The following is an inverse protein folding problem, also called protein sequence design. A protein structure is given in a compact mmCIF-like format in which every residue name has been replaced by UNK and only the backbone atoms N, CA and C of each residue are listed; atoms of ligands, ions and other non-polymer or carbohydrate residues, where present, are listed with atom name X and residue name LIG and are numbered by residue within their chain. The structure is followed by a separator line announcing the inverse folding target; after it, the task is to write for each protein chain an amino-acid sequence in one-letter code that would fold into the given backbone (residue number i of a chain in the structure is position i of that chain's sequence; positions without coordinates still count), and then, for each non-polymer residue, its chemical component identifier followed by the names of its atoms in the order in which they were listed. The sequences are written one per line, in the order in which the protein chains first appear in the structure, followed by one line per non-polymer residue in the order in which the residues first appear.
data_IF_549765373908
#
_entry.id   IF_549765373908
#
_cell.length_a   1.000
_cell.length_b   1.000
_cell.length_c   1.000
_cell.angle_alpha   90.00
_cell.angle_beta   90.00
_cell.angle_gamma   90.00
#
_symmetry.space_group_name_H-M   'P 1'
#
loop_
_entity.id
_entity.type
_entity.pdbx_description
1 polymer ?
#
# COMPACT_ATOMS: atom_id res chain seq x y z
N UNK A 1 -77.76 47.28 2.58
CA UNK A 1 -77.07 46.42 3.47
C UNK A 1 -75.85 45.55 2.82
N UNK A 2 -74.63 46.17 2.79
CA UNK A 2 -73.46 45.22 2.69
C UNK A 2 -72.57 44.71 3.38
N UNK A 3 -72.46 43.59 3.40
CA UNK A 3 -71.95 42.64 4.06
C UNK A 3 -70.41 42.18 3.48
N UNK A 4 -69.33 42.90 3.77
CA UNK A 4 -67.79 42.72 3.63
C UNK A 4 -67.52 41.20 4.36
N UNK A 5 -67.10 40.50 3.80
CA UNK A 5 -66.19 38.78 3.79
C UNK A 5 -64.76 39.43 3.59
N UNK A 6 -64.27 39.74 5.36
CA UNK A 6 -62.76 39.50 5.59
C UNK A 6 -62.41 37.82 5.27
N UNK A 7 -61.51 37.75 3.99
CA UNK A 7 -60.43 36.35 4.10
C UNK A 7 -59.08 36.74 4.98
N UNK A 8 -59.04 36.02 5.99
CA UNK A 8 -57.74 35.88 6.79
C UNK A 8 -57.01 34.54 5.90
N UNK A 9 -55.45 35.14 5.24
CA UNK A 9 -54.63 34.24 4.59
C UNK A 9 -54.05 33.80 5.57
N UNK A 10 -53.77 32.92 6.34
CA UNK A 10 -52.86 31.93 7.08
C UNK A 10 -51.59 31.99 5.89
N UNK A 11 -50.68 32.40 6.09
CA UNK A 11 -49.21 31.62 5.52
C UNK A 11 -48.77 31.08 6.48
N UNK A 12 -48.73 29.38 6.22
CA UNK A 12 -47.82 28.97 6.80
C UNK A 12 -46.15 29.20 5.78
N UNK A 13 -45.47 29.43 7.05
CA UNK A 13 -44.17 29.22 6.73
C UNK A 13 -43.31 28.00 7.03
N UNK A 14 -42.94 27.29 5.92
CA UNK A 14 -42.25 25.90 5.81
C UNK A 14 -40.74 26.30 6.39
N UNK A 15 -40.10 26.44 7.38
CA UNK A 15 -38.82 26.75 7.88
C UNK A 15 -38.36 24.92 7.26
N UNK A 16 -37.91 25.25 6.07
CA UNK A 16 -36.52 24.22 5.10
C UNK A 16 -35.63 24.69 6.12
N UNK A 17 -35.53 23.39 6.86
CA UNK A 17 -34.37 23.34 7.83
C UNK A 17 -33.11 23.04 6.41
N UNK A 18 -32.24 23.52 5.75
CA UNK A 18 -30.98 23.93 5.58
C UNK A 18 -30.31 23.03 6.27
N UNK A 19 -30.13 21.79 6.58
CA UNK A 19 -28.95 20.91 7.13
C UNK A 19 -27.61 21.40 6.63
N UNK A 20 -26.82 22.59 7.21
CA UNK A 20 -25.60 23.25 6.35
C UNK A 20 -24.51 21.35 6.73
N UNK A 21 -24.36 21.27 5.93
CA UNK A 21 -23.00 20.61 6.00
C UNK A 21 -22.46 20.85 6.60
N UNK A 22 -21.98 20.64 7.76
CA UNK A 22 -20.93 20.94 8.68
C UNK A 22 -19.48 20.76 8.16
N UNK A 23 -18.86 21.87 8.17
CA UNK A 23 -17.59 21.76 7.80
C UNK A 23 -16.96 21.19 8.70
N UNK A 24 -16.06 19.83 7.82
CA UNK A 24 -14.94 19.34 8.84
C UNK A 24 -14.08 20.42 10.43
N UNK A 25 -14.25 20.23 11.35
CA UNK A 25 -13.34 20.75 12.20
C UNK A 25 -11.83 20.38 12.07
N UNK A 26 -11.94 19.26 11.97
CA UNK A 26 -10.36 18.62 12.03
C UNK A 26 -10.36 17.63 10.61
N UNK A 27 -9.64 18.23 9.50
CA UNK A 27 -9.47 17.53 7.80
C UNK A 27 -7.83 16.88 7.97
N UNK A 28 -7.37 15.59 8.11
CA UNK A 28 -6.75 14.98 8.15
C UNK A 28 -5.84 14.60 6.58
N UNK A 29 -5.05 14.93 5.91
CA UNK A 29 -4.49 14.71 4.65
C UNK A 29 -3.68 13.42 4.47
N UNK A 30 -4.32 12.89 3.79
CA UNK A 30 -3.33 11.00 3.41
C UNK A 30 -3.35 11.30 2.32
N UNK A 31 -1.69 10.62 2.01
CA UNK A 31 -1.08 10.73 0.51
C UNK A 31 -1.14 9.38 -0.05
N UNK A 32 -1.00 8.77 -0.90
CA UNK A 32 -0.72 7.89 -1.75
C UNK A 32 -0.81 7.86 -3.21
N UNK A 33 0.70 7.02 -3.77
CA UNK A 33 1.09 7.28 -5.00
C UNK A 33 0.24 6.89 -5.64
N UNK A 34 -0.69 5.89 -5.33
CA UNK A 34 -1.11 5.11 -6.61
C UNK A 34 -2.78 6.16 -7.22
N UNK A 35 -2.94 5.68 -8.19
CA UNK A 35 -4.55 6.54 -8.85
C UNK A 35 -5.56 6.40 -8.45
N UNK A 36 -6.42 7.39 -8.64
CA UNK A 36 -7.57 7.47 -8.32
C UNK A 36 -8.45 6.63 -8.25
N UNK A 37 -9.03 5.52 -7.28
CA UNK A 37 -10.14 4.11 -7.63
C UNK A 37 -8.78 2.76 -7.38
N UNK A 38 -8.08 3.47 -6.85
CA UNK A 38 -7.20 1.89 -6.76
C UNK A 38 -7.21 1.57 -5.32
N UNK A 39 -7.50 -0.14 -4.89
CA UNK A 39 -7.94 -0.24 -3.96
C UNK A 39 -7.81 0.34 -2.14
N UNK A 40 -6.56 1.13 -2.00
CA UNK A 40 -5.51 1.44 -1.32
C UNK A 40 -6.43 2.66 -0.61
N UNK A 41 -6.43 3.47 -1.97
CA UNK A 41 -7.19 4.65 -1.97
C UNK A 41 -8.58 5.03 -1.67
N UNK A 42 -9.47 4.35 -2.24
CA UNK A 42 -10.36 3.62 -1.79
C UNK A 42 -10.73 3.43 -0.47
N UNK A 43 -9.81 2.56 0.04
CA UNK A 43 -10.38 2.23 1.81
C UNK A 43 -10.06 3.18 2.37
N UNK A 44 -8.62 4.10 2.24
CA UNK A 44 -8.61 5.34 3.22
C UNK A 44 -9.63 6.04 3.07
N UNK A 45 -10.39 6.55 1.77
CA UNK A 45 -11.56 7.35 1.57
C UNK A 45 -12.97 6.43 2.40
N UNK A 46 -12.86 5.23 2.34
CA UNK A 46 -13.98 4.50 2.94
C UNK A 46 -13.84 4.79 4.60
N UNK A 47 -12.74 4.68 5.21
CA UNK A 47 -12.15 5.17 6.52
C UNK A 47 -12.62 6.68 6.73
N UNK A 48 -12.46 7.40 5.80
CA UNK A 48 -12.72 9.23 5.91
C UNK A 48 -14.56 9.66 5.74
N UNK A 49 -15.04 8.21 5.38
CA UNK A 49 -16.77 8.35 5.71
C UNK A 49 -17.28 7.70 6.68
N UNK A 50 -16.49 6.73 7.48
CA UNK A 50 -16.57 6.02 9.15
C UNK A 50 -16.61 6.88 10.03
N UNK A 51 -15.52 8.02 9.82
CA UNK A 51 -14.89 8.77 10.57
C UNK A 51 -15.90 10.10 10.86
N UNK A 52 -16.41 10.79 9.35
CA UNK A 52 -17.08 11.69 9.23
C UNK A 52 -18.28 11.23 9.80
N UNK A 53 -19.05 9.67 9.62
CA UNK A 53 -20.49 9.43 10.37
C UNK A 53 -20.22 9.30 11.71
N UNK A 54 -18.98 8.86 12.31
CA UNK A 54 -19.07 8.41 13.61
C UNK A 54 -18.47 9.63 14.60
N UNK A 55 -17.97 10.59 13.93
CA UNK A 55 -18.47 12.77 14.86
C UNK A 55 -19.34 13.43 14.13
N UNK A 56 -20.02 12.99 13.51
CA UNK A 56 -21.69 13.78 13.00
C UNK A 56 -20.45 14.99 12.52
N UNK A 57 -19.74 14.55 11.43
CA UNK A 57 -19.02 15.05 10.17
C UNK A 57 -17.39 16.03 10.55
N UNK A 58 -17.17 15.98 12.06
CA UNK A 58 -15.95 16.41 12.79
C UNK A 58 -15.00 16.24 12.30
N UNK A 59 -14.50 15.02 12.25
CA UNK A 59 -13.48 14.54 11.39
C UNK A 59 -13.45 13.82 9.92
N UNK A 60 -12.54 14.35 8.95
CA UNK A 60 -12.19 14.32 7.86
C UNK A 60 -11.46 14.02 7.66
N UNK A 61 -11.09 13.04 6.26
CA UNK A 61 -10.06 12.84 5.65
C UNK A 61 -10.02 12.81 3.93
N UNK A 62 -8.72 13.73 3.62
CA UNK A 62 -8.64 13.94 2.44
C UNK A 62 -7.30 13.65 1.81
N UNK A 63 -7.85 12.34 0.80
CA UNK A 63 -6.74 11.72 0.04
C UNK A 63 -6.83 12.28 -1.00
N UNK A 64 -4.76 12.47 -1.13
CA UNK A 64 -4.47 12.99 -2.31
C UNK A 64 -3.25 12.32 -2.46
N UNK A 65 -4.49 11.22 -3.91
CA UNK A 65 -3.91 10.12 -4.97
C UNK A 65 -3.08 10.71 -5.63
N UNK A 66 -2.34 9.88 -6.52
CA UNK A 66 -1.68 10.10 -7.76
C UNK A 66 -0.13 10.58 -7.24
N UNK A 67 0.62 10.36 -6.39
CA UNK A 67 1.78 11.27 -5.91
C UNK A 67 1.39 12.49 -5.62
N UNK A 68 0.26 13.14 -5.31
CA UNK A 68 0.30 14.80 -5.61
C UNK A 68 0.91 15.07 -4.23
N UNK A 69 1.38 14.74 -3.59
CA UNK A 69 2.34 14.97 -2.44
C UNK A 69 3.64 14.88 -2.05
N UNK A 70 3.89 13.74 -3.40
CA UNK A 70 5.44 13.40 -3.62
C UNK A 70 5.36 11.85 -3.89
N UNK A 71 6.65 11.04 -4.07
CA UNK A 71 6.82 9.80 -3.69
C UNK A 71 6.63 9.25 -2.67
N UNK A 72 6.70 7.76 -2.04
CA UNK A 72 6.64 6.98 -0.96
C UNK A 72 7.90 7.75 -0.07
N UNK A 73 9.08 7.98 -0.21
CA UNK A 73 10.27 8.37 0.44
C UNK A 73 10.07 9.96 0.90
N UNK A 74 9.84 10.40 0.28
CA UNK A 74 9.42 12.14 0.47
C UNK A 74 8.07 11.92 1.44
N UNK A 75 6.90 11.33 0.54
CA UNK A 75 6.19 11.36 1.64
C UNK A 75 6.18 10.52 3.61
N UNK A 76 6.93 9.52 3.34
CA UNK A 76 7.42 9.47 4.36
C UNK A 76 8.00 10.36 5.45
N UNK A 77 9.14 11.28 4.80
CA UNK A 77 9.64 12.13 5.68
C UNK A 77 9.01 13.33 5.78
N UNK A 78 7.94 13.52 4.84
CA UNK A 78 7.13 14.43 5.01
C UNK A 78 5.86 13.97 6.16
N UNK A 79 5.25 12.59 7.05
CA UNK A 79 4.58 12.29 7.11
C UNK A 79 5.06 12.55 8.90
N UNK A 80 7.03 11.83 9.17
CA UNK A 80 7.47 11.90 10.24
C UNK A 80 7.65 13.49 10.83
N UNK A 81 7.33 14.54 9.91
CA UNK A 81 7.55 15.78 10.42
C UNK A 81 6.19 16.32 10.25
N UNK A 82 5.31 15.95 10.55
CA UNK A 82 3.74 16.48 10.67
C UNK A 82 3.38 17.72 9.71
N UNK A 83 3.72 16.96 8.05
CA UNK A 83 3.34 18.10 7.32
C UNK A 83 2.20 16.89 6.52
N UNK A 84 2.31 15.82 6.22
CA UNK A 84 1.21 15.16 5.78
C UNK A 84 0.98 14.28 7.53
N UNK A 85 -0.29 14.45 7.34
CA UNK A 85 -1.41 13.53 8.99
C UNK A 85 -1.22 11.96 8.41
N UNK A 86 -1.20 11.68 6.84
CA UNK A 86 -1.22 10.36 7.06
C UNK A 86 -0.75 9.76 5.54
N UNK A 87 -0.42 8.54 5.59
CA UNK A 87 0.33 8.32 4.24
C UNK A 87 -0.29 6.69 4.27
N UNK A 88 -0.31 6.11 3.29
CA UNK A 88 -0.07 4.87 2.64
C UNK A 88 1.03 4.14 1.97
N UNK A 89 1.66 3.87 2.20
CA UNK A 89 3.11 3.46 1.59
C UNK A 89 3.29 1.48 1.76
N UNK A 90 3.51 1.28 0.61
CA UNK A 90 4.74 0.05 1.10
C UNK A 90 5.87 -0.61 2.20
N UNK A 91 5.64 -1.67 2.83
CA UNK A 91 6.95 -1.61 3.74
C UNK A 91 8.37 -1.60 3.18
N UNK A 92 8.34 -2.00 1.53
CA UNK A 92 9.57 -0.88 1.00
C UNK A 92 10.74 -0.33 1.72
N UNK A 93 10.24 0.45 1.52
CA UNK A 93 10.65 2.13 1.73
C UNK A 93 11.08 2.23 3.03
N UNK A 94 10.27 1.56 3.69
CA UNK A 94 10.03 1.41 5.95
C UNK A 94 11.96 0.50 5.92
N UNK A 95 12.27 -0.43 5.09
CA UNK A 95 13.05 -1.32 5.19
C UNK A 95 14.31 -0.94 6.06
N UNK A 96 15.03 0.73 5.44
CA UNK A 96 16.19 0.97 6.12
C UNK A 96 16.22 2.42 6.82
N UNK A 97 14.56 1.96 7.58
CA UNK A 97 14.24 3.40 8.96
C UNK A 97 13.79 2.30 9.78
N UNK A 98 13.30 1.24 9.97
CA UNK A 98 12.50 0.72 10.71
C UNK A 98 13.02 -1.30 10.69
N UNK A 99 13.61 -1.60 11.10
CA UNK A 99 13.94 -2.97 11.10
C UNK A 99 13.02 -3.79 11.20
N UNK A 100 12.43 -3.49 11.90
CA UNK A 100 11.06 -4.84 12.09
C UNK A 100 10.36 -5.08 10.54
N UNK A 101 10.53 -4.28 10.16
CA UNK A 101 9.20 -3.86 8.45
C UNK A 101 10.15 -4.75 7.57
N UNK A 102 11.47 -5.27 7.56
CA UNK A 102 12.15 -5.68 7.02
C UNK A 102 12.05 -7.44 7.03
N UNK A 103 11.39 -8.11 8.26
CA UNK A 103 10.61 -9.23 8.27
C UNK A 103 9.36 -9.75 7.09
N UNK A 104 8.71 -9.21 7.54
CA UNK A 104 8.06 -8.79 6.38
C UNK A 104 8.05 -8.65 4.98
N UNK A 105 9.09 -8.43 4.20
CA UNK A 105 9.57 -8.03 3.23
C UNK A 105 10.51 -8.93 2.64
N UNK A 106 10.99 -9.98 3.52
CA UNK A 106 11.75 -11.03 3.05
C UNK A 106 11.10 -11.54 1.99
N UNK A 107 12.02 -11.96 1.06
CA UNK A 107 11.65 -12.93 0.03
C UNK A 107 10.53 -14.11 0.40
N UNK A 108 9.82 -14.61 -0.21
CA UNK A 108 9.34 -16.19 -0.06
C UNK A 108 8.96 -16.15 1.78
N UNK A 109 8.95 -15.43 2.35
CA UNK A 109 8.21 -15.55 3.83
C UNK A 109 6.95 -15.93 4.13
N UNK A 110 6.57 -15.29 3.40
CA UNK A 110 5.08 -15.30 3.09
C UNK A 110 4.59 -17.33 2.19
N UNK A 111 3.90 -17.90 2.22
CA UNK A 111 3.40 -18.64 1.56
C UNK A 111 2.06 -18.65 0.84
N UNK A 112 1.11 -17.54 1.27
CA UNK A 112 0.10 -16.72 0.42
C UNK A 112 0.08 -15.72 1.13
N UNK A 113 -0.88 -15.40 0.45
CA UNK A 113 -2.01 -13.48 1.05
C UNK A 113 -2.72 -14.21 2.03
N UNK A 114 -3.35 -15.25 2.15
CA UNK A 114 -3.72 -15.44 3.20
C UNK A 114 -3.45 -15.96 4.89
N UNK A 115 -2.32 -16.52 4.47
CA UNK A 115 -1.05 -16.49 5.40
C UNK A 115 -0.56 -15.24 6.03
N UNK A 116 -0.32 -14.30 5.00
CA UNK A 116 0.18 -13.32 5.26
C UNK A 116 -1.20 -12.07 6.04
N UNK A 117 -2.49 -12.26 5.62
CA UNK A 117 -2.82 -11.51 6.49
C UNK A 117 -2.97 -12.55 8.07
N UNK A 118 -3.29 -14.07 8.09
CA UNK A 118 -3.22 -14.29 9.84
C UNK A 118 -1.72 -13.75 10.37
N UNK A 119 -0.71 -13.06 9.67
CA UNK A 119 0.49 -12.52 10.40
C UNK A 119 0.25 -11.68 10.97
N UNK A 120 0.05 -10.60 9.69
CA UNK A 120 -0.08 -9.17 10.28
C UNK A 120 -1.76 -9.07 10.65
N UNK A 121 -2.06 -9.70 10.98
CA UNK A 121 -3.63 -9.24 11.42
C UNK A 121 -3.21 -9.81 13.22
N UNK A 122 -2.05 -10.44 13.49
CA UNK A 122 -1.87 -10.92 15.39
C UNK A 122 -0.28 -10.10 15.45
N UNK A 123 0.16 -10.83 16.49
CA UNK A 123 1.07 -10.67 17.20
C UNK A 123 2.50 -9.60 16.48
N UNK A 124 2.33 -10.12 15.72
CA UNK A 124 3.49 -10.07 14.70
C UNK A 124 3.36 -8.53 13.87
N UNK A 125 2.05 -8.22 13.32
CA UNK A 125 1.71 -7.47 12.72
C UNK A 125 1.59 -6.18 14.04
N UNK A 126 0.87 -6.52 15.31
CA UNK A 126 0.89 -5.64 16.44
C UNK A 126 2.43 -5.01 16.62
N UNK A 127 3.74 -6.05 16.71
CA UNK A 127 4.52 -6.05 16.87
C UNK A 127 5.54 -4.88 15.99
N UNK A 128 5.34 -4.60 14.76
CA UNK A 128 5.53 -3.75 13.52
C UNK A 128 4.83 -2.38 13.70
N UNK A 129 3.63 -2.86 13.77
CA UNK A 129 3.01 -1.40 13.98
C UNK A 129 3.33 -0.43 14.96
N UNK A 130 3.87 -1.12 16.03
CA UNK A 130 4.52 -0.49 17.60
C UNK A 130 5.77 -0.01 17.12
N UNK A 131 6.53 -0.77 16.08
CA UNK A 131 7.91 0.09 16.17
C UNK A 131 7.78 0.95 14.94
N UNK A 132 7.06 1.55 14.33
CA UNK A 132 6.96 3.35 13.62
C UNK A 132 6.98 4.16 15.03
N UNK A 133 6.58 4.30 16.51
CA UNK A 133 6.45 4.62 17.35
C UNK A 133 7.48 5.37 17.73
N UNK A 134 8.68 4.77 17.25
CA UNK A 134 10.54 5.44 17.78
C UNK A 134 10.39 5.79 16.58
N UNK A 135 9.82 6.43 15.72
CA UNK A 135 9.93 6.81 14.66
C UNK A 135 9.17 8.17 14.06
N UNK A 136 9.15 9.11 15.10
CA UNK A 136 7.42 9.53 15.07
C UNK A 136 6.20 9.59 14.16
N UNK A 137 6.11 8.44 14.08
CA UNK A 137 4.83 7.68 13.57
C UNK A 137 3.90 6.95 14.40
N UNK A 138 2.64 6.58 13.77
CA UNK A 138 1.49 5.83 14.42
C UNK A 138 1.29 4.62 12.89
N UNK A 139 1.67 3.35 13.34
CA UNK A 139 1.28 2.84 12.83
C UNK A 139 -0.39 1.84 12.97
N UNK A 140 -1.25 2.52 11.83
CA UNK A 140 -2.76 1.90 12.02
C UNK A 140 -2.63 0.96 11.87
N UNK A 141 -2.40 0.05 10.72
CA UNK A 141 -2.83 -1.31 10.33
C UNK A 141 -2.47 -1.03 8.91
N UNK A 142 -2.67 -2.62 8.06
CA UNK A 142 -1.69 -3.71 7.12
C UNK A 142 -3.04 -3.29 6.21
N UNK A 143 -2.56 -2.45 5.01
CA UNK A 143 -3.42 -3.49 3.36
C UNK A 143 -2.13 -4.58 2.72
N UNK A 144 -3.32 -4.96 1.37
CA UNK A 144 -2.80 -5.61 0.71
C UNK A 144 -1.91 -5.29 -0.44
N UNK A 145 -1.03 -5.54 -0.30
CA UNK A 145 0.12 -5.34 -1.84
C UNK A 145 0.02 -6.48 -2.90
N UNK A 146 -0.19 -7.55 -2.82
CA UNK A 146 -0.62 -8.21 -3.40
C UNK A 146 0.83 -9.23 -3.39
N UNK A 147 0.80 -10.40 -4.13
CA UNK A 147 2.11 -11.05 -4.75
C UNK A 147 2.50 -10.43 -5.91
N UNK A 148 4.01 -10.11 -5.89
CA UNK A 148 5.11 -9.33 -6.87
C UNK A 148 6.27 -10.65 -7.60
N UNK A 149 5.90 -10.30 -8.66
CA UNK A 149 6.46 -10.94 -9.89
C UNK A 149 7.33 -9.76 -10.60
N UNK A 150 8.24 -10.49 -11.31
CA UNK A 150 9.57 -9.90 -12.55
C UNK A 150 8.59 -9.65 -13.73
N UNK A 151 8.94 -8.50 -14.66
CA UNK A 151 8.68 -8.26 -15.81
C UNK A 151 9.64 -7.22 -16.35
N UNK A 152 9.50 -7.57 -17.81
CA UNK A 152 10.62 -6.75 -18.52
C UNK A 152 10.23 -6.69 -19.65
N UNK A 153 10.95 -6.06 -20.77
CA UNK A 153 10.86 -5.68 -21.91
C UNK A 153 11.57 -6.50 -22.77
N UNK A 154 12.52 -7.52 -22.55
CA UNK A 154 13.84 -7.99 -23.34
C UNK A 154 12.98 -9.27 -23.84
N UNK A 155 12.99 -10.20 -22.70
CA UNK A 155 12.53 -11.75 -23.00
C UNK A 155 12.31 -12.43 -22.02
N UNK A 156 11.61 -13.67 -22.15
CA UNK A 156 10.91 -14.44 -21.08
C UNK A 156 11.97 -14.63 -19.85
N UNK A 157 11.41 -15.00 -18.68
CA UNK A 157 12.28 -15.26 -17.56
C UNK A 157 12.12 -16.77 -17.47
N UNK A 158 12.50 -18.05 -17.67
CA UNK A 158 12.08 -19.06 -17.17
C UNK A 158 13.31 -19.83 -16.38
N UNK A 159 13.92 -19.05 -16.23
CA UNK A 159 15.17 -19.48 -14.73
C UNK A 159 15.52 -18.59 -14.08
N UNK A 160 16.48 -18.40 -13.22
CA UNK A 160 17.24 -17.86 -12.57
C UNK A 160 18.22 -17.28 -13.46
N UNK A 161 18.42 -18.26 -14.13
CA UNK A 161 20.16 -17.71 -14.89
C UNK A 161 19.36 -16.59 -16.01
N UNK A 162 18.00 -16.61 -16.62
CA UNK A 162 17.45 -15.40 -17.25
C UNK A 162 17.43 -14.16 -16.72
N UNK A 163 17.59 -14.24 -15.59
CA UNK A 163 17.84 -12.76 -14.70
C UNK A 163 18.99 -11.72 -15.10
N UNK A 164 20.27 -12.73 -15.58
CA UNK A 164 21.63 -12.58 -15.78
C UNK A 164 21.80 -11.27 -16.45
N UNK A 165 21.97 -10.12 -15.67
CA UNK A 165 22.87 -8.82 -16.49
C UNK A 165 21.27 -8.05 -17.21
N UNK A 166 20.14 -8.15 -16.25
CA UNK A 166 19.05 -7.55 -16.83
C UNK A 166 18.80 -6.47 -15.48
N UNK A 167 18.55 -5.38 -15.58
CA UNK A 167 18.30 -3.96 -15.15
C UNK A 167 16.90 -4.04 -14.74
N UNK A 168 17.11 -4.13 -12.84
CA UNK A 168 15.23 -4.65 -12.81
C UNK A 168 15.49 -2.70 -12.10
N UNK A 169 14.03 -2.39 -11.64
CA UNK A 169 13.76 -0.97 -10.75
C UNK A 169 13.36 -2.03 -9.75
N UNK A 170 13.97 -1.61 -8.57
CA UNK A 170 13.36 -1.99 -6.98
C UNK A 170 12.56 -0.76 -6.83
N UNK A 171 12.01 -0.91 -4.88
CA UNK A 171 11.82 0.20 -4.37
C UNK A 171 12.84 0.72 -3.85
N UNK A 172 13.07 1.98 -3.04
CA UNK A 172 13.96 2.39 -2.19
C UNK A 172 14.37 2.00 -0.97
N UNK A 173 14.81 0.70 -0.99
CA UNK A 173 15.37 -0.06 -0.16
C UNK A 173 16.12 -1.30 -0.37
N UNK A 174 17.32 -1.34 0.56
CA UNK A 174 18.57 -1.89 0.24
C UNK A 174 18.60 -3.65 0.47
N UNK A 175 17.64 -3.64 0.84
CA UNK A 175 16.94 -5.28 0.89
C UNK A 175 16.30 -5.90 -0.35
N UNK A 176 15.68 -4.94 -1.51
CA UNK A 176 15.30 -5.19 -2.77
C UNK A 176 16.61 -5.23 -3.74
N UNK A 177 17.16 -4.16 -3.17
CA UNK A 177 18.73 -3.67 -4.06
C UNK A 177 19.98 -5.32 -4.16
N UNK A 178 19.80 -6.13 -2.86
CA UNK A 178 20.72 -7.54 -2.26
C UNK A 178 19.19 -8.54 -3.68
N UNK A 179 18.47 -8.11 -2.94
CA UNK A 179 17.92 -9.89 -3.35
C UNK A 179 17.80 -9.84 -4.88
N UNK A 180 17.96 -8.96 -5.86
CA UNK A 180 17.72 -8.65 -7.73
C UNK A 180 19.31 -8.98 -7.39
N UNK A 181 20.02 -8.46 -6.83
CA UNK A 181 21.54 -8.69 -6.77
C UNK A 181 21.92 -10.14 -6.91
N UNK A 182 21.73 -10.69 -5.55
CA UNK A 182 21.50 -12.37 -5.83
C UNK A 182 20.99 -13.61 -6.50
N UNK A 183 20.00 -12.97 -7.46
CA UNK A 183 19.59 -13.33 -8.59
C UNK A 183 20.21 -13.15 -9.86
N UNK A 184 21.54 -12.68 -9.88
CA UNK A 184 22.52 -12.16 -10.99
C UNK A 184 21.75 -10.99 -11.97
N UNK A 185 21.24 -10.35 -11.60
CA UNK A 185 20.73 -9.09 -12.17
C UNK A 185 20.85 -7.58 -11.37
N UNK A 186 20.96 -6.85 -11.84
CA UNK A 186 21.34 -5.19 -11.70
C UNK A 186 20.28 -4.59 -11.08
N UNK A 187 20.07 -4.41 -10.27
CA UNK A 187 19.09 -3.21 -9.54
C UNK A 187 19.13 -1.97 -9.39
N UNK A 188 18.35 -1.43 -10.00
CA UNK A 188 18.14 0.00 -10.02
C UNK A 188 17.24 0.83 -9.02
N UNK A 189 17.24 1.47 -7.49
CA UNK A 189 16.36 1.69 -6.40
C UNK A 189 15.75 3.26 -7.24
N UNK A 190 13.98 3.32 -7.59
CA UNK A 190 14.12 4.36 -8.22
C UNK A 190 12.24 4.87 -7.49
N UNK A 191 11.80 5.68 -7.80
CA UNK A 191 10.39 6.48 -7.29
C UNK A 191 9.68 5.78 -8.25
N UNK A 192 8.07 5.08 -7.82
CA UNK A 192 7.50 4.54 -8.63
C UNK A 192 7.34 5.54 -9.56
N UNK A 193 7.01 6.16 -9.69
CA UNK A 193 6.66 7.60 -10.73
C UNK A 193 7.60 7.47 -12.05
N UNK A 194 8.52 6.74 -11.80
CA UNK A 194 9.71 6.46 -12.90
C UNK A 194 9.96 5.88 -14.05
N UNK A 195 9.43 4.60 -12.80
CA UNK A 195 9.41 3.11 -13.54
C UNK A 195 8.98 2.82 -15.26
N UNK A 196 7.44 3.83 -15.78
CA UNK A 196 7.36 3.30 -17.18
C UNK A 196 8.26 4.21 -18.23
N UNK A 197 8.61 5.32 -18.09
CA UNK A 197 9.60 6.17 -18.79
C UNK A 197 10.95 5.40 -18.53
N UNK A 198 11.51 5.11 -17.38
CA UNK A 198 12.94 4.22 -17.56
C UNK A 198 12.68 3.15 -18.53
N UNK A 199 11.62 2.09 -18.01
CA UNK A 199 11.42 0.65 -19.21
C UNK A 199 11.54 1.63 -21.02
N UNK A 200 10.19 2.29 -21.01
CA UNK A 200 10.12 2.83 -22.31
C UNK A 200 11.94 3.56 -22.83
N UNK A 201 12.81 4.45 -22.03
CA UNK A 201 13.63 4.56 -22.64
C UNK A 201 15.13 3.93 -22.68
N UNK A 202 15.10 2.52 -22.26
CA UNK A 202 15.78 1.76 -21.65
C UNK A 202 16.76 1.96 -20.49
N UNK A 203 16.36 2.57 -19.88
CA UNK A 203 17.41 3.22 -18.73
C UNK A 203 17.32 1.71 -17.90
N UNK A 204 16.38 0.71 -17.85
CA UNK A 204 15.84 -0.16 -17.03
C UNK A 204 15.26 -1.47 -17.67
N UNK A 205 15.62 -2.30 -17.65
CA UNK A 205 14.51 -3.54 -19.02
C UNK A 205 13.54 -3.87 -18.20
N UNK A 206 13.28 -3.64 -16.80
CA UNK A 206 12.16 -4.22 -15.93
C UNK A 206 12.04 -3.64 -14.60
N UNK A 207 10.78 -4.27 -13.98
CA UNK A 207 10.71 -4.11 -12.72
C UNK A 207 10.34 -5.14 -12.04
N UNK A 208 9.50 -5.21 -10.81
CA UNK A 208 8.69 -6.35 -10.32
C UNK A 208 7.61 -5.91 -9.70
N UNK A 209 6.80 -6.10 -9.47
CA UNK A 209 5.62 -5.88 -8.81
C UNK A 209 4.09 -7.07 -8.94
N UNK A 210 3.06 -6.74 -8.47
CA UNK A 210 1.94 -7.25 -8.23
C UNK A 210 0.90 -6.64 -9.30
N UNK A 211 -0.54 -7.44 -9.97
CA UNK A 211 -0.97 -7.38 -11.53
C UNK A 211 -1.65 -6.10 -11.01
N UNK A 212 -2.53 -5.51 -9.96
CA UNK A 212 -2.97 -4.32 -10.32
C UNK A 212 -2.04 -3.13 -10.50
N UNK A 213 -0.86 -2.58 -9.70
CA UNK A 213 -0.06 -2.05 -9.91
C UNK A 213 1.14 -2.07 -11.30
N UNK A 214 0.98 -3.30 -11.92
CA UNK A 214 1.59 -3.17 -13.76
C UNK A 214 0.53 -3.35 -14.37
N UNK A 215 -1.00 -3.60 -14.18
CA UNK A 215 -2.28 -2.38 -14.81
C UNK A 215 -1.78 -0.86 -15.04
N UNK A 216 -2.47 -0.96 -13.64
CA UNK A 216 -2.79 0.59 -13.40
C UNK A 216 -1.48 1.93 -13.73
N UNK A 217 -0.60 1.14 -13.90
CA UNK A 217 1.11 1.69 -14.21
C UNK A 217 1.17 1.84 -15.46
N UNK A 218 0.27 1.08 -16.36
CA UNK A 218 0.62 1.48 -17.49
C UNK A 218 2.24 0.31 -18.15
N UNK A 219 2.69 -0.28 -16.77
CA UNK A 219 3.72 -0.97 -17.30
C UNK A 219 3.79 -2.21 -17.82
N UNK A 220 2.84 -2.63 -18.37
CA UNK A 220 2.18 -3.81 -19.36
C UNK A 220 2.26 -3.35 -20.59
N UNK A 221 2.41 -2.18 -21.36
CA UNK A 221 2.63 -1.39 -22.15
C UNK A 221 3.85 -1.48 -22.83
N UNK A 222 4.98 -1.61 -21.99
CA UNK A 222 6.62 -0.71 -22.02
C UNK A 222 7.08 -2.58 -21.47
N UNK A 223 6.90 -3.66 -20.95
CA UNK A 223 7.22 -4.69 -20.53
C UNK A 223 6.16 -5.81 -20.83
N UNK A 224 6.88 -6.57 -21.83
CA UNK A 224 5.45 -7.26 -22.39
C UNK A 224 5.81 -9.09 -21.62
N UNK A 225 6.75 -9.13 -21.08
CA UNK A 225 6.97 -10.61 -20.34
C UNK A 225 6.92 -10.55 -18.76
N UNK A 226 6.47 -11.16 -18.62
CA UNK A 226 5.47 -11.33 -16.94
C UNK A 226 6.17 -12.40 -16.45
N UNK A 227 6.59 -12.75 -15.56
CA UNK A 227 7.22 -14.33 -15.03
C UNK A 227 6.40 -14.56 -13.38
N UNK A 228 5.43 -15.40 -12.99
CA UNK A 228 4.99 -15.67 -12.31
C UNK A 228 6.06 -16.53 -11.43
N UNK A 229 7.20 -15.19 -10.56
CA UNK A 229 7.88 -16.24 -9.74
C UNK A 229 7.53 -15.87 -8.37
N UNK A 230 6.68 -14.98 -8.21
CA UNK A 230 5.89 -14.45 -6.88
C UNK A 230 6.34 -14.27 -5.48
N UNK A 231 8.10 -13.81 -5.77
CA UNK A 231 9.26 -13.87 -5.04
C UNK A 231 8.78 -13.09 -3.43
N UNK A 232 7.51 -12.23 -3.37
CA UNK A 232 7.23 -11.10 -2.67
C UNK A 232 6.14 -11.20 -2.34
N UNK A 233 5.64 -10.41 -0.92
CA UNK A 233 3.97 -10.90 -0.59
C UNK A 233 4.13 -9.31 0.08
N UNK A 234 4.64 -8.33 0.23
CA UNK A 234 4.83 -7.15 0.29
C UNK A 234 3.53 -6.11 1.27
N UNK A 235 3.39 -6.55 2.36
CA UNK A 235 2.01 -5.49 3.20
C UNK A 235 2.40 -4.37 2.83
N UNK A 236 1.37 -3.16 2.48
CA UNK A 236 1.36 -1.81 2.79
C UNK A 236 0.46 -1.69 3.75
N UNK A 237 1.21 -0.30 4.46
CA UNK A 237 0.83 0.21 5.76
C UNK A 237 0.32 1.29 5.53
N UNK A 238 -0.74 1.62 6.51
CA UNK A 238 -1.13 3.01 6.77
C UNK A 238 -0.28 3.35 7.83
N UNK A 239 0.34 4.55 7.59
CA UNK A 239 0.43 5.27 9.02
C UNK A 239 0.10 7.02 9.20
N UNK A 240 0.44 7.17 10.22
CA UNK A 240 -0.37 8.68 10.68
C UNK A 240 0.66 9.38 11.33
N UNK A 241 1.16 10.52 11.44
CA UNK A 241 1.82 11.60 11.72
C UNK A 241 1.44 11.52 13.29
N UNK A 242 2.59 11.25 14.50
CA UNK A 242 3.07 11.41 15.82
C UNK A 242 2.27 12.40 16.45
N UNK A 243 3.04 13.03 15.96
CA UNK A 243 2.34 14.91 16.11
C UNK A 243 0.85 15.42 15.64
N UNK A 244 0.78 14.68 14.84
CA UNK A 244 -1.09 14.99 14.03
C UNK A 244 -2.17 13.77 15.11
N UNK A 245 -1.57 12.57 15.49
CA UNK A 245 -2.35 11.93 16.46
C UNK A 245 -2.61 12.83 17.73
N UNK A 246 -1.37 12.56 18.48
CA UNK A 246 -1.15 13.43 19.46
C UNK A 246 -2.32 14.48 19.78
N UNK A 247 -2.56 15.51 18.55
CA UNK A 247 -3.12 16.36 18.83
C UNK A 247 -4.75 16.36 18.73
N UNK A 248 -4.96 14.95 18.79
CA UNK A 248 -6.67 14.57 18.57
C UNK A 248 -6.58 14.23 19.70
N UNK A 249 -7.98 14.36 20.47
CA UNK A 249 -8.43 14.03 21.50
C UNK A 249 -8.02 12.29 21.86
N UNK A 250 -8.22 11.59 23.26
CA UNK A 250 -8.02 10.08 23.38
C UNK A 250 -9.28 9.48 23.08
N UNK A 251 -10.68 10.17 22.92
CA UNK A 251 -11.82 9.18 22.32
C UNK A 251 -11.58 9.56 20.48
N UNK A 252 -11.02 10.45 19.79
CA UNK A 252 -10.67 10.71 18.45
C UNK A 252 -9.74 9.73 17.48
N UNK A 253 -8.35 9.45 19.22
CA UNK A 253 -7.75 8.34 18.36
C UNK A 253 -8.05 7.30 18.37
N UNK A 254 -8.97 6.91 19.53
CA UNK A 254 -9.45 5.45 19.87
C UNK A 254 -10.31 5.34 18.39
N UNK A 255 -11.07 6.59 17.80
CA UNK A 255 -12.18 6.25 16.56
C UNK A 255 -11.18 5.75 15.34
N UNK A 256 -10.37 6.92 15.15
CA UNK A 256 -9.00 6.72 13.88
C UNK A 256 -8.68 5.11 13.72
N UNK A 257 -8.14 4.72 15.32
CA UNK A 257 -7.56 3.67 15.14
C UNK A 257 -8.54 2.52 14.62
N UNK A 258 -9.90 2.48 15.26
CA UNK A 258 -11.37 1.69 14.57
C UNK A 258 -11.30 1.86 13.30
N UNK A 259 -11.34 3.43 13.07
CA UNK A 259 -11.81 3.01 11.79
C UNK A 259 -10.88 2.72 10.94
N UNK A 260 -9.51 2.83 10.70
CA UNK A 260 -8.05 2.05 10.08
C UNK A 260 -8.58 0.68 10.32
N UNK A 261 -8.55 0.00 11.09
CA UNK A 261 -9.19 -1.59 11.20
C UNK A 261 -10.38 -2.28 10.34
N UNK A 262 -11.41 -0.81 10.75
CA UNK A 262 -12.59 -1.05 9.61
C UNK A 262 -12.62 -1.44 8.15
N UNK A 263 -11.52 -0.38 7.88
CA UNK A 263 -11.05 -0.34 6.14
C UNK A 263 -10.35 -0.97 5.85
N UNK A 264 -9.96 -2.43 6.61
CA UNK A 264 -9.01 -3.47 6.47
C UNK A 264 -9.53 -4.37 5.53
N UNK A 265 -11.13 -5.04 5.99
CA UNK A 265 -11.92 -5.59 5.04
C UNK A 265 -12.27 -5.51 4.13
N UNK A 266 -12.49 -3.71 3.57
CA UNK A 266 -13.27 -3.18 3.03
C UNK A 266 -12.12 -3.62 1.38
N UNK A 267 -10.62 -3.01 2.04
CA UNK A 267 -9.95 -2.27 1.17
C UNK A 267 -9.37 -4.23 0.74
N UNK A 268 -9.80 -5.35 1.42
CA UNK A 268 -8.99 -6.84 1.13
C UNK A 268 -10.35 -7.22 -0.14
N UNK A 269 -11.34 -7.14 0.16
CA UNK A 269 -12.93 -7.11 -1.00
C UNK A 269 -12.47 -6.34 -2.25
N UNK A 270 -11.67 -5.35 -2.13
CA UNK A 270 -11.51 -4.03 -3.63
C UNK A 270 -10.49 -4.54 -4.06
N UNK A 271 -9.08 -5.35 -3.01
CA UNK A 271 -7.95 -6.08 -3.76
C UNK A 271 -8.13 -7.21 -4.55
N UNK A 272 -8.66 -7.99 -4.08
CA UNK A 272 -9.36 -9.36 -4.48
C UNK A 272 -10.11 -9.37 -6.20
N UNK A 273 -11.12 -8.45 -6.25
CA UNK A 273 -11.30 -7.77 -7.28
C UNK A 273 -10.52 -7.35 -8.08
N UNK A 274 -10.07 -6.41 -7.93
CA UNK A 274 -9.04 -5.78 -8.82
C UNK A 274 -8.31 -6.70 -9.39
N UNK A 275 -7.21 -7.64 -8.70
CA UNK A 275 -6.12 -8.26 -8.86
C UNK A 275 -6.74 -9.23 -10.08
N UNK A 276 -7.78 -9.62 -9.83
CA UNK A 276 -8.85 -10.60 -10.72
C UNK A 276 -8.95 -9.34 -12.38
N UNK A 277 -9.52 -8.61 -12.09
CA UNK A 277 -9.32 -7.30 -13.55
C UNK A 277 -8.27 -7.18 -13.72
N UNK A 278 -7.43 -6.82 -13.11
CA UNK A 278 -6.20 -6.37 -13.66
C UNK A 278 -5.68 -7.98 -14.11
N UNK A 279 -5.11 -8.75 -14.05
CA UNK A 279 -4.79 -10.45 -14.86
C UNK A 279 -5.38 -10.27 -15.90
N UNK A 280 -6.70 -10.14 -15.81
CA UNK A 280 -7.43 -9.99 -16.81
C UNK A 280 -7.30 -9.08 -18.03
N UNK A 281 -7.27 -8.27 -18.38
CA UNK A 281 -6.85 -6.86 -18.83
C UNK A 281 -5.57 -7.17 -19.42
N UNK A 282 -4.60 -7.22 -18.58
CA UNK A 282 -3.21 -7.93 -18.82
C UNK A 282 -2.71 -8.88 -20.11
N UNK A 283 -3.69 -10.28 -19.89
CA UNK A 283 -3.78 -11.20 -20.60
C UNK A 283 -4.05 -10.52 -21.89
N UNK A 284 -5.38 -9.82 -22.62
CA UNK A 284 -5.79 -9.04 -23.27
C UNK A 284 -5.02 -8.30 -23.78
N UNK A 285 -4.28 -7.49 -23.04
CA UNK A 285 -3.36 -6.78 -24.15
C UNK A 285 -2.08 -7.73 -24.44
N UNK A 286 -2.16 -8.90 -24.43
CA UNK A 286 -1.03 -9.73 -25.18
C UNK A 286 -0.01 -10.13 -24.38
N UNK A 287 0.53 -9.38 -22.91
CA UNK A 287 1.47 -9.90 -21.88
C UNK A 287 1.42 -11.44 -22.63
N UNK A 288 2.89 -11.50 -22.50
CA UNK A 288 3.48 -13.24 -22.49
C UNK A 288 3.68 -13.48 -21.15
N UNK A 289 3.18 -14.29 -20.28
CA UNK A 289 2.68 -14.84 -18.63
C UNK A 289 3.47 -16.13 -18.50
N UNK A 290 4.69 -16.18 -18.07
CA UNK A 290 5.24 -17.19 -17.71
C UNK A 290 4.52 -17.71 -16.35
N UNK A 291 4.19 -19.08 -16.83
CA UNK A 291 3.77 -19.57 -15.44
C UNK A 291 4.51 -21.04 -14.96
N UNK A 292 4.88 -21.52 -15.75
CA UNK A 292 5.82 -22.76 -15.62
C UNK A 292 7.50 -22.17 -15.18
N UNK A 293 7.65 -22.22 -14.18
CA UNK A 293 8.88 -21.94 -13.68
C UNK A 293 9.21 -22.53 -12.12
N UNK A 294 10.18 -23.27 -12.32
CA UNK A 294 10.66 -24.13 -10.72
C UNK A 294 11.45 -22.73 -10.32
N UNK A 295 10.59 -22.53 -9.00
CA UNK A 295 10.92 -21.17 -8.19
C UNK A 295 12.27 -21.88 -7.14
N UNK A 296 12.28 -23.23 -6.92
CA UNK A 296 13.30 -23.48 -5.86
C UNK A 296 14.75 -22.69 -6.08
N UNK A 297 15.01 -22.16 -7.18
CA UNK A 297 16.60 -22.10 -7.44
C UNK A 297 16.57 -19.84 -7.08
N UNK A 298 15.73 -19.81 -7.13
CA UNK A 298 15.54 -18.37 -6.88
C UNK A 298 15.36 -18.39 -5.16
N UNK A 299 14.58 -19.20 -4.32
CA UNK A 299 14.37 -19.18 -2.98
C UNK A 299 15.66 -20.02 -2.69
N UNK A 300 16.55 -20.76 -3.10
CA UNK A 300 17.69 -21.01 -2.71
C UNK A 300 18.53 -19.59 -2.69
N UNK A 301 18.65 -19.00 -3.37
CA UNK A 301 19.58 -17.75 -4.04
C UNK A 301 19.22 -17.24 -2.68
N UNK A 302 18.20 -16.51 -2.06
CA UNK A 302 17.92 -15.89 -1.35
C UNK A 302 18.46 -16.06 0.09
N UNK A 303 19.22 -17.28 0.80
CA UNK A 303 20.32 -17.24 2.03
C UNK A 303 21.03 -16.15 2.24
N UNK A 304 21.31 -15.47 0.96
CA UNK A 304 22.53 -14.10 1.87
C UNK A 304 21.68 -13.15 1.87
N UNK A 305 20.62 -13.15 1.82
CA UNK A 305 19.67 -11.63 1.93
C UNK A 305 19.52 -12.24 3.66
N UNK A 306 18.35 -13.50 3.96
CA UNK A 306 18.36 -13.30 5.19
C UNK A 306 19.17 -13.36 6.19
N UNK A 307 20.70 -13.77 5.73
CA UNK A 307 21.71 -13.56 6.75
C UNK A 307 21.87 -12.15 6.60
N UNK A 308 21.91 -11.83 6.02
CA UNK A 308 22.09 -10.16 6.60
C UNK A 308 20.96 -9.29 6.84
N UNK A 309 19.86 -9.40 7.21
CA UNK A 309 18.71 -8.88 7.36
C UNK A 309 18.27 -9.35 9.06
N UNK A 310 18.70 -10.76 9.13
CA UNK A 310 18.03 -11.56 10.06
C UNK A 310 19.03 -11.63 10.85
N UNK A 311 19.58 -10.50 11.66
CA UNK A 311 20.65 -10.56 12.34
C UNK A 311 20.51 -10.62 13.84
N UNK A 312 19.56 -10.19 14.70
CA UNK A 312 19.24 -9.97 15.82
C UNK A 312 17.99 -11.11 16.34
N UNK A 313 18.39 -11.24 17.70
CA UNK A 313 17.46 -12.68 18.34
C UNK A 313 15.87 -12.37 18.15
N UNK A 314 15.78 -10.92 17.83
CA UNK A 314 14.26 -10.25 18.18
C UNK A 314 13.40 -10.75 16.80
N UNK A 315 14.24 -9.95 15.77
CA UNK A 315 14.31 -10.46 13.89
C UNK A 315 14.47 -11.93 13.63
N UNK A 316 14.69 -12.96 14.51
CA UNK A 316 14.91 -13.97 14.01
C UNK A 316 13.90 -15.06 14.86
N UNK A 317 13.29 -14.46 15.90
CA UNK A 317 11.98 -14.92 16.61
C UNK A 317 10.85 -14.45 15.83
N UNK A 318 10.76 -13.26 15.02
CA UNK A 318 9.95 -12.87 14.50
C UNK A 318 9.77 -13.34 12.39
N UNK A 319 10.70 -14.14 12.47
CA UNK A 319 10.71 -15.11 11.30
C UNK A 319 10.10 -16.41 11.84
N UNK A 320 10.74 -16.69 12.83
CA UNK A 320 10.02 -18.04 13.37
C UNK A 320 8.72 -18.12 13.59
N UNK A 321 8.20 -16.77 14.19
CA UNK A 321 6.72 -17.03 14.29
C UNK A 321 5.63 -16.56 13.04
N UNK A 322 6.13 -15.80 12.26
CA UNK A 322 5.28 -16.04 10.63
C UNK A 322 5.76 -17.15 10.21
N UNK A 323 6.63 -18.24 10.66
CA UNK A 323 6.80 -19.54 9.44
C UNK A 323 5.89 -20.13 10.53
N UNK A 324 5.95 -20.34 11.97
CA UNK A 324 4.63 -21.34 12.85
C UNK A 324 3.32 -20.70 12.44
N UNK A 325 3.00 -19.55 12.01
CA UNK A 325 1.82 -19.14 11.80
C UNK A 325 0.71 -19.88 10.50
N UNK A 326 -0.54 -20.49 10.78
CA UNK A 326 -0.73 -21.48 10.12
C UNK A 326 -1.96 -21.30 9.16
#
# INVERSE_FOLDING_TARGET
MTITKTLTAALLASAAMVSAAAACEVTLRSSDTHPEGYPTVVAVQAMGEMLQERTDGRLCIEVFHSAQLGEEKDTIEQTQFGVIDMNRVSLGPFNNIIEETQVPSLPYIFRSVEHMHKVMDGPVGDQILAAFGDHDLVGLGFFDGGSRSFYNSQKPITSIEDLAGLKFRVMQSDMFVDMVSVLGANATPMPYGEVYSSIQTGVIDGAENNWPSYDSSGHFEVAKYYTLDQHLIVPEVLVMAKSSFEKLSEEDQALVRQAARDAVPVMRELWAARELESEARVREAGVEIITDIDKTPFIEAMGPVYEKYVTSPALQKMVADIQATK
#
